data_IF_025165598156
#
_entry.id   IF_025165598156
#
_cell.length_a   1.000
_cell.length_b   1.000
_cell.length_c   1.000
_cell.angle_alpha   90.00
_cell.angle_beta   90.00
_cell.angle_gamma   90.00
#
_symmetry.space_group_name_H-M   'P 1'
#
loop_
_entity.id
_entity.type
_entity.pdbx_description
1 polymer ?
#
# COMPACT_ATOMS: atom_id res chain seq x y z
N UNK A 1 -8.70 39.95 22.14
CA UNK A 1 -7.83 38.90 20.64
C UNK A 1 -8.56 37.64 21.22
N UNK A 2 -9.40 37.28 20.32
CA UNK A 2 -9.55 35.90 20.13
C UNK A 2 -8.91 34.90 18.82
N UNK A 3 -7.55 34.68 19.33
CA UNK A 3 -7.31 33.73 17.78
C UNK A 3 -7.74 32.91 18.13
N UNK A 4 -8.71 32.81 16.60
CA UNK A 4 -9.02 31.24 15.76
C UNK A 4 -8.18 30.79 15.63
N UNK A 5 -8.05 29.88 15.68
CA UNK A 5 -6.79 28.97 15.70
C UNK A 5 -7.13 28.31 14.13
N UNK A 6 -7.79 28.82 12.86
CA UNK A 6 -7.89 28.09 11.71
C UNK A 6 -7.38 26.96 11.44
N UNK A 7 -7.98 25.65 11.70
CA UNK A 7 -7.28 24.73 11.05
C UNK A 7 -7.53 24.11 9.63
N UNK A 8 -6.51 24.65 9.10
CA UNK A 8 -6.64 24.53 7.31
C UNK A 8 -6.50 22.80 7.86
N UNK A 9 -7.62 22.13 7.00
CA UNK A 9 -7.62 20.64 6.81
C UNK A 9 -6.71 20.39 6.04
N UNK A 10 -5.30 19.96 6.07
CA UNK A 10 -4.76 19.16 5.24
C UNK A 10 -5.37 18.27 4.26
N UNK A 11 -5.33 18.46 3.11
CA UNK A 11 -6.09 17.35 1.94
C UNK A 11 -4.92 16.46 2.09
N UNK A 12 -5.50 15.03 2.48
CA UNK A 12 -4.69 13.93 2.67
C UNK A 12 -3.85 13.46 1.29
N UNK A 13 -2.66 13.90 0.68
CA UNK A 13 -1.83 13.42 -0.18
C UNK A 13 -2.25 11.28 -0.51
N UNK A 14 -2.84 10.91 -1.74
CA UNK A 14 -2.32 9.54 -1.77
C UNK A 14 -0.83 9.67 -2.18
N UNK A 15 -0.63 7.72 -1.57
CA UNK A 15 0.60 7.40 -1.79
C UNK A 15 0.64 6.03 -2.37
N UNK A 16 1.17 5.52 -3.58
CA UNK A 16 0.70 4.18 -3.66
C UNK A 16 1.61 3.34 -3.03
N UNK A 17 1.24 2.15 -2.94
CA UNK A 17 2.38 0.85 -2.17
C UNK A 17 3.67 0.88 -2.51
N UNK A 18 3.80 1.12 -4.06
CA UNK A 18 4.94 1.31 -4.57
C UNK A 18 5.88 2.65 -4.63
N UNK A 19 5.58 3.54 -4.43
CA UNK A 19 6.05 4.71 -4.06
C UNK A 19 6.75 4.95 -2.30
N UNK A 20 5.82 4.24 -1.56
CA UNK A 20 5.91 3.85 -0.38
C UNK A 20 7.40 3.05 0.01
N UNK A 21 7.54 2.14 -0.91
CA UNK A 21 8.80 0.98 -0.83
C UNK A 21 10.30 1.82 -1.02
N UNK A 22 9.80 2.72 -2.66
CA UNK A 22 10.84 3.82 -2.58
C UNK A 22 11.17 5.01 -1.67
N UNK A 23 10.45 5.57 -1.26
CA UNK A 23 10.36 6.21 0.07
C UNK A 23 11.64 5.33 0.81
N UNK A 24 11.05 4.12 1.49
CA UNK A 24 11.41 3.23 2.57
C UNK A 24 12.98 2.74 2.13
N UNK A 25 13.10 2.54 1.23
CA UNK A 25 14.83 2.41 0.28
C UNK A 25 15.28 3.74 0.70
N UNK A 26 15.22 5.02 0.10
CA UNK A 26 15.76 5.95 0.06
C UNK A 26 16.34 6.34 1.72
N UNK A 27 15.16 5.85 2.46
CA UNK A 27 15.50 6.01 4.13
C UNK A 27 16.80 5.39 4.51
N UNK A 28 16.82 4.13 4.16
CA UNK A 28 17.64 3.01 4.40
C UNK A 28 19.17 3.74 3.32
N UNK A 29 18.99 4.28 2.74
CA UNK A 29 20.40 4.66 2.20
C UNK A 29 20.94 5.74 2.49
N UNK A 30 20.22 7.06 2.82
CA UNK A 30 20.49 8.48 2.79
C UNK A 30 20.13 8.24 4.17
N UNK A 31 19.39 8.16 5.28
CA UNK A 31 19.42 7.92 6.65
C UNK A 31 18.75 9.47 7.32
N UNK A 32 18.36 10.60 5.99
CA UNK A 32 17.70 11.41 6.24
C UNK A 32 16.52 11.68 6.03
N UNK A 33 15.74 12.11 7.06
CA UNK A 33 14.05 12.35 7.12
C UNK A 33 13.99 13.65 5.79
N UNK A 34 15.04 14.31 6.51
CA UNK A 34 14.49 16.20 5.63
C UNK A 34 15.28 16.15 4.12
N UNK A 35 16.29 15.49 3.87
CA UNK A 35 16.32 14.83 2.43
C UNK A 35 15.23 14.27 1.69
N UNK A 36 14.78 12.77 2.56
CA UNK A 36 13.64 12.22 1.48
C UNK A 36 12.16 12.75 1.85
N UNK A 37 12.51 13.56 2.38
CA UNK A 37 10.83 14.67 2.29
C UNK A 37 10.62 15.45 1.50
N UNK A 38 12.19 16.35 0.79
CA UNK A 38 12.31 17.38 0.18
C UNK A 38 12.10 16.83 -0.93
N UNK A 39 13.01 15.82 -1.40
CA UNK A 39 13.28 14.86 -2.78
C UNK A 39 11.61 14.72 -3.15
N UNK A 40 11.09 13.74 -2.10
CA UNK A 40 9.46 13.75 -2.66
C UNK A 40 8.54 14.52 -2.12
N UNK A 41 8.89 15.85 -1.98
CA UNK A 41 7.73 16.73 -1.87
C UNK A 41 6.34 15.84 -0.86
N UNK A 42 6.99 15.55 0.14
CA UNK A 42 6.19 15.01 1.31
C UNK A 42 6.40 15.71 2.89
N UNK A 43 5.64 15.40 3.38
CA UNK A 43 5.92 16.17 4.71
C UNK A 43 6.37 15.40 5.38
N UNK A 44 7.46 15.62 6.43
CA UNK A 44 8.59 15.11 7.06
C UNK A 44 7.74 14.22 7.99
N UNK A 45 6.68 14.53 8.73
CA UNK A 45 4.95 13.54 9.72
C UNK A 45 4.94 12.25 8.80
N UNK A 46 4.94 12.36 7.28
CA UNK A 46 4.73 11.43 6.95
C UNK A 46 5.57 10.87 6.49
N UNK A 47 7.09 11.16 6.23
CA UNK A 47 8.00 10.21 6.02
C UNK A 47 8.22 9.52 7.91
N UNK A 48 8.17 10.21 8.91
CA UNK A 48 8.01 9.43 10.04
C UNK A 48 7.31 8.16 10.27
N UNK A 49 5.95 8.81 9.88
CA UNK A 49 4.80 7.33 10.15
C UNK A 49 5.18 6.49 8.77
N UNK A 50 5.39 6.54 7.45
CA UNK A 50 5.88 5.35 6.94
C UNK A 50 7.03 4.72 7.23
N UNK A 51 8.29 5.36 7.89
CA UNK A 51 8.97 4.57 8.89
C UNK A 51 8.76 3.97 9.72
N UNK A 52 7.64 4.70 10.47
CA UNK A 52 6.79 3.62 11.56
C UNK A 52 6.45 2.14 11.14
N UNK A 53 5.66 2.31 9.90
CA UNK A 53 4.58 1.36 9.60
C UNK A 53 5.82 0.49 8.43
N UNK A 54 7.24 0.75 8.07
CA UNK A 54 7.68 -0.07 7.23
C UNK A 54 7.82 -1.39 7.31
N UNK A 55 7.89 -2.27 8.28
CA UNK A 55 7.18 -3.51 8.33
C UNK A 55 6.27 -4.54 8.14
N UNK A 56 5.12 -3.54 8.10
CA UNK A 56 4.05 -3.82 7.46
C UNK A 56 3.69 -3.64 6.15
N UNK A 57 4.37 -2.48 5.46
CA UNK A 57 4.38 -2.51 3.98
C UNK A 57 5.04 -3.23 3.43
N UNK A 58 6.34 -3.99 3.96
CA UNK A 58 7.37 -4.81 3.21
C UNK A 58 6.13 -6.15 3.08
N UNK A 59 5.70 -6.49 4.39
CA UNK A 59 4.77 -7.39 4.27
C UNK A 59 3.51 -7.49 3.66
N UNK A 60 3.07 -6.61 3.55
CA UNK A 60 1.93 -6.03 2.55
C UNK A 60 2.44 -6.38 1.06
N UNK A 61 3.86 -6.02 0.75
CA UNK A 61 4.43 -6.27 -0.79
C UNK A 61 5.14 -8.05 -0.90
N UNK A 62 5.15 -8.71 0.48
CA UNK A 62 5.80 -9.77 0.25
C UNK A 62 4.39 -10.74 0.40
N UNK A 63 3.03 -10.29 0.35
CA UNK A 63 1.90 -11.19 0.42
C UNK A 63 1.33 -10.57 -1.05
N UNK A 64 2.20 -10.36 -1.98
CA UNK A 64 2.16 -9.80 -3.69
C UNK A 64 1.36 -9.15 -3.75
N UNK A 65 0.85 -8.06 -2.71
CA UNK A 65 -0.31 -7.22 -3.23
C UNK A 65 0.09 -6.49 -4.09
N UNK A 66 -0.63 -6.12 -5.17
CA UNK A 66 -0.76 -5.24 -6.72
C UNK A 66 0.47 -3.81 -6.66
N UNK A 67 1.62 -3.99 -6.41
CA UNK A 67 2.31 -2.80 -6.60
C UNK A 67 1.89 -2.02 -6.96
N UNK A 68 1.08 -1.77 -8.05
CA UNK A 68 -0.06 -0.54 -8.80
C UNK A 68 -1.53 -0.41 -7.95
N UNK A 69 -1.60 -0.91 -6.90
CA UNK A 69 -2.69 -1.12 -6.17
C UNK A 69 -3.23 0.68 -5.52
N UNK A 70 -3.54 1.43 -6.28
CA UNK A 70 -4.10 2.40 -6.30
C UNK A 70 -4.61 2.98 -4.86
N UNK A 71 -5.17 1.95 -3.99
CA UNK A 71 -5.29 2.41 -2.52
C UNK A 71 -5.19 1.64 -1.60
N UNK A 72 -4.55 1.20 -0.98
CA UNK A 72 -4.64 0.13 0.28
C UNK A 72 -4.50 1.56 1.47
N UNK A 73 -5.38 1.39 1.85
CA UNK A 73 -6.25 2.56 2.85
C UNK A 73 -6.49 1.19 4.29
N UNK A 74 -6.57 0.04 4.04
CA UNK A 74 -6.64 -0.88 5.23
C UNK A 74 -6.31 -2.12 5.18
N UNK A 75 -5.09 -2.66 5.89
CA UNK A 75 -4.54 -3.84 6.01
C UNK A 75 -5.76 -5.15 5.78
N UNK A 76 -5.45 -5.60 4.35
CA UNK A 76 -6.46 -6.79 4.24
C UNK A 76 -6.06 -7.71 4.88
N UNK A 77 -6.82 -8.95 5.49
CA UNK A 77 -6.80 -9.73 6.27
C UNK A 77 -5.75 -11.16 5.42
N UNK A 78 -4.63 -11.18 5.94
CA UNK A 78 -3.92 -12.19 5.42
C UNK A 78 -4.25 -13.03 4.59
N UNK A 79 -5.26 -14.05 5.64
CA UNK A 79 -5.84 -15.07 4.79
C UNK A 79 -6.76 -14.92 3.76
N UNK A 80 -7.53 -13.62 3.64
CA UNK A 80 -8.31 -13.35 2.77
C UNK A 80 -7.76 -12.73 1.31
N UNK A 81 -6.11 -12.77 1.54
CA UNK A 81 -5.30 -12.60 0.20
C UNK A 81 -5.53 -13.55 -0.30
N UNK A 82 -4.49 -14.92 0.68
CA UNK A 82 -3.98 -16.42 0.49
C UNK A 82 -4.96 -16.67 -0.45
N UNK A 83 -6.51 -16.60 0.81
CA UNK A 83 -7.80 -17.44 -0.29
C UNK A 83 -7.57 -17.12 -1.93
N UNK A 84 -7.92 -15.53 -2.30
CA UNK A 84 -7.67 -14.68 -3.43
C UNK A 84 -6.86 -15.40 -4.19
N UNK A 85 -5.34 -15.37 -4.30
CA UNK A 85 -4.53 -16.16 -4.72
C UNK A 85 -4.84 -17.22 -5.17
N UNK A 86 -4.92 -18.39 -3.80
CA UNK A 86 -5.34 -19.48 -4.82
C UNK A 86 -6.71 -19.83 -5.61
N UNK A 87 -7.55 -19.35 -5.43
CA UNK A 87 -8.77 -18.98 -6.34
C UNK A 87 -8.15 -18.39 -7.42
N UNK A 88 -7.61 -17.39 -7.97
CA UNK A 88 -6.23 -16.63 -8.98
C UNK A 88 -6.08 -18.41 -9.68
N UNK A 89 -5.16 -18.52 -9.34
CA UNK A 89 -4.35 -19.57 -9.78
C UNK A 89 -5.15 -21.37 -10.17
N UNK A 90 -6.31 -21.21 -9.34
CA UNK A 90 -7.63 -22.24 -9.80
C UNK A 90 -8.27 -21.71 -10.91
N UNK A 91 -8.69 -20.62 -11.13
CA UNK A 91 -9.38 -19.93 -12.03
C UNK A 91 -8.68 -19.64 -13.48
N UNK A 92 -7.25 -19.52 -13.44
CA UNK A 92 -6.32 -19.74 -14.58
C UNK A 92 -6.47 -21.34 -14.99
N UNK A 93 -6.15 -22.18 -14.52
CA UNK A 93 -6.42 -23.81 -14.62
C UNK A 93 -7.65 -23.66 -15.11
N UNK A 94 -8.51 -23.10 -14.96
CA UNK A 94 -9.73 -23.86 -15.28
C UNK A 94 -10.13 -23.10 -16.51
N UNK A 95 -9.56 -21.90 -16.82
CA UNK A 95 -9.15 -21.06 -18.31
C UNK A 95 -8.35 -22.25 -19.44
N UNK A 96 -7.17 -22.39 -18.71
CA UNK A 96 -6.45 -23.21 -19.98
C UNK A 96 -7.48 -24.63 -20.27
N UNK A 97 -7.96 -25.26 -19.05
CA UNK A 97 -8.93 -26.02 -19.42
C UNK A 97 -9.87 -26.23 -20.08
N UNK A 98 -10.43 -24.72 -20.57
CA UNK A 98 -11.79 -24.64 -21.46
C UNK A 98 -13.16 -24.77 -20.25
N UNK A 99 -12.41 -24.61 -18.93
CA UNK A 99 -13.78 -25.24 -17.71
C UNK A 99 -14.60 -23.95 -17.94
N UNK A 100 -16.15 -23.71 -18.40
CA UNK A 100 -16.85 -22.50 -18.08
C UNK A 100 -17.32 -22.64 -16.44
N UNK A 101 -16.59 -21.38 -16.38
CA UNK A 101 -17.02 -20.83 -14.48
C UNK A 101 -17.61 -20.14 -14.40
N UNK A 102 -19.12 -20.00 -13.32
CA UNK A 102 -19.84 -19.05 -13.28
C UNK A 102 -19.44 -18.80 -11.85
N UNK A 103 -19.93 -17.33 -11.77
CA UNK A 103 -19.21 -16.67 -10.44
C UNK A 103 -20.28 -17.19 -8.86
N UNK A 104 -21.36 -17.53 -9.56
CA UNK A 104 -22.30 -18.52 -8.30
C UNK A 104 -21.35 -19.73 -7.76
N UNK A 105 -20.58 -20.30 -8.31
CA UNK A 105 -19.83 -21.79 -7.75
C UNK A 105 -18.98 -21.08 -6.89
N UNK A 106 -18.35 -19.65 -6.96
CA UNK A 106 -17.75 -19.09 -6.08
C UNK A 106 -17.95 -18.45 -4.47
N UNK A 107 -17.81 -19.19 -3.75
CA UNK A 107 -18.82 -18.92 -2.36
C UNK A 107 -17.76 -18.16 -1.39
#
# INVERSE_FOLDING_TARGET
>A
MSNTKETRKLKRKFISLEDKIQILNRLECEGKISLVAKSTNLNESTIRTLKKKADNIRKTVADDCPLSAKCVTRTRNSNMVKMERALMIWLEDCIAKKIPISGNLIK
#
